data_IF_474175096283
#
_entry.id   IF_474175096283
#
_cell.length_a   1.000
_cell.length_b   1.000
_cell.length_c   1.000
_cell.angle_alpha   90.00
_cell.angle_beta   90.00
_cell.angle_gamma   90.00
#
_symmetry.space_group_name_H-M   'P 1'
#
loop_
_entity.id
_entity.type
_entity.pdbx_description
1 polymer ?
#
# COMPACT_ATOMS: atom_id res chain seq x y z
N UNK A 1 -69.52 -27.83 20.14
CA UNK A 1 -68.46 -28.03 19.72
C UNK A 1 -67.06 -28.96 20.43
N UNK A 2 -66.60 -30.17 20.19
CA UNK A 2 -66.38 -30.69 21.33
C UNK A 2 -64.43 -30.82 21.30
N UNK A 3 -64.00 -29.87 22.47
CA UNK A 3 -62.63 -29.28 22.04
C UNK A 3 -61.19 -30.87 22.18
N UNK A 4 -62.03 -31.92 22.64
CA UNK A 4 -61.31 -32.87 22.77
C UNK A 4 -61.23 -33.63 21.60
N UNK A 5 -62.50 -33.81 20.13
CA UNK A 5 -62.00 -34.21 19.17
C UNK A 5 -61.27 -33.71 18.37
N UNK A 6 -60.88 -32.43 18.24
CA UNK A 6 -59.81 -31.48 17.90
C UNK A 6 -58.51 -32.01 18.23
N UNK A 7 -58.36 -32.12 19.67
CA UNK A 7 -57.10 -32.03 19.97
C UNK A 7 -56.49 -33.35 19.75
N UNK A 8 -57.79 -34.46 19.67
CA UNK A 8 -57.58 -36.39 18.89
C UNK A 8 -57.05 -36.03 17.59
N UNK A 9 -57.74 -35.00 16.57
CA UNK A 9 -57.32 -34.86 15.49
C UNK A 9 -56.10 -34.38 15.11
N UNK A 10 -55.83 -33.22 15.68
CA UNK A 10 -54.16 -32.56 16.16
C UNK A 10 -53.27 -33.46 16.21
N UNK A 11 -53.37 -34.49 17.36
CA UNK A 11 -52.25 -35.14 17.73
C UNK A 11 -52.34 -36.56 16.43
N UNK A 12 -53.17 -36.93 15.77
CA UNK A 12 -53.13 -38.09 14.62
C UNK A 12 -52.30 -36.91 13.12
N UNK A 13 -52.58 -35.56 13.32
CA UNK A 13 -51.81 -34.96 12.35
C UNK A 13 -50.45 -34.46 13.07
N UNK A 14 -49.95 -34.62 14.27
CA UNK A 14 -48.91 -34.22 14.34
C UNK A 14 -48.29 -35.89 15.14
N UNK A 15 -48.71 -36.95 14.66
CA UNK A 15 -48.32 -38.06 15.18
C UNK A 15 -47.61 -39.27 14.30
N UNK A 16 -47.61 -38.42 13.19
CA UNK A 16 -46.76 -39.10 12.18
C UNK A 16 -45.15 -37.94 11.60
N UNK A 17 -44.46 -37.80 11.81
CA UNK A 17 -43.54 -39.51 11.97
C UNK A 17 -42.06 -38.98 12.81
N UNK A 18 -42.32 -39.44 13.82
CA UNK A 18 -41.13 -39.45 14.79
C UNK A 18 -40.43 -40.96 14.15
N UNK A 19 -40.39 -41.57 13.09
CA UNK A 19 -39.70 -42.38 12.10
C UNK A 19 -39.06 -41.85 11.08
N UNK A 20 -39.68 -40.46 10.66
CA UNK A 20 -38.85 -39.67 9.84
C UNK A 20 -37.93 -39.01 9.45
N UNK A 21 -37.31 -38.87 11.07
CA UNK A 21 -36.34 -37.78 11.46
C UNK A 21 -35.00 -38.76 11.40
N UNK A 22 -35.10 -40.23 11.39
CA UNK A 22 -33.79 -40.61 11.19
C UNK A 22 -33.14 -41.19 9.67
N UNK A 23 -33.73 -40.40 8.50
CA UNK A 23 -33.99 -40.60 7.21
C UNK A 23 -34.10 -39.19 6.42
N UNK A 24 -32.98 -38.73 6.64
CA UNK A 24 -32.72 -37.57 5.96
C UNK A 24 -31.41 -37.23 5.45
N UNK A 25 -30.12 -38.37 6.21
CA UNK A 25 -29.42 -38.59 5.37
C UNK A 25 -29.49 -38.54 3.98
N UNK A 26 -29.65 -37.82 2.92
CA UNK A 26 -29.46 -37.86 1.85
C UNK A 26 -27.84 -38.37 1.34
N UNK A 27 -28.31 -39.37 0.73
CA UNK A 27 -27.07 -40.67 0.06
C UNK A 27 -26.85 -39.47 -0.76
N UNK A 28 -25.51 -39.52 -1.08
CA UNK A 28 -25.05 -38.20 -1.76
C UNK A 28 -25.54 -38.77 -3.10
N UNK A 29 -26.19 -38.12 -4.38
CA UNK A 29 -26.30 -38.62 -5.50
C UNK A 29 -25.14 -39.09 -5.89
N UNK A 30 -24.35 -39.72 -6.85
CA UNK A 30 -23.43 -39.99 -7.84
C UNK A 30 -22.43 -39.10 -8.02
N UNK A 31 -23.41 -37.66 -8.80
CA UNK A 31 -22.49 -36.76 -8.91
C UNK A 31 -22.43 -35.69 -7.61
N UNK A 32 -23.01 -35.53 -6.23
CA UNK A 32 -22.45 -35.19 -5.32
C UNK A 32 -21.60 -36.08 -4.83
N UNK A 33 -21.37 -37.21 -4.74
CA UNK A 33 -19.67 -38.04 -4.34
C UNK A 33 -18.87 -37.77 -5.19
N UNK A 34 -19.44 -37.53 -6.51
CA UNK A 34 -18.09 -36.90 -7.26
C UNK A 34 -17.45 -35.60 -7.37
N UNK A 35 -18.62 -35.03 -7.08
CA UNK A 35 -17.97 -33.40 -6.49
C UNK A 35 -17.19 -33.57 -5.61
N UNK A 36 -17.53 -34.13 -3.78
CA UNK A 36 -17.03 -34.11 -2.88
C UNK A 36 -15.46 -34.75 -3.01
N UNK A 37 -15.33 -36.23 -3.91
CA UNK A 37 -14.14 -36.52 -4.23
C UNK A 37 -13.04 -35.68 -5.15
N UNK A 38 -13.52 -34.91 -6.15
CA UNK A 38 -12.94 -33.95 -7.03
C UNK A 38 -12.41 -32.73 -5.94
N UNK A 39 -13.20 -31.83 -4.83
CA UNK A 39 -12.84 -31.28 -4.06
C UNK A 39 -11.80 -31.94 -3.29
N UNK A 40 -11.95 -33.23 -2.68
CA UNK A 40 -10.41 -33.79 -1.76
C UNK A 40 -9.43 -33.62 -2.63
N UNK A 41 -9.52 -34.30 -3.81
CA UNK A 41 -8.24 -34.32 -4.77
C UNK A 41 -7.81 -32.81 -5.11
N UNK A 42 -8.64 -32.15 -5.00
CA UNK A 42 -8.41 -30.55 -5.23
C UNK A 42 -7.73 -30.01 -4.38
N UNK A 43 -8.12 -30.25 -2.96
CA UNK A 43 -7.48 -29.93 -1.38
C UNK A 43 -6.11 -31.14 -1.16
N UNK A 44 -6.35 -31.71 -1.33
CA UNK A 44 -4.91 -32.82 -1.58
C UNK A 44 -3.86 -31.83 -2.30
N UNK A 45 -3.83 -32.15 -3.58
CA UNK A 45 -3.20 -31.08 -4.74
C UNK A 45 -2.52 -29.97 -3.81
N UNK A 46 -3.44 -28.91 -3.50
CA UNK A 46 -3.16 -27.57 -3.12
C UNK A 46 -2.08 -27.98 -1.74
N UNK A 47 -2.35 -28.89 -1.05
CA UNK A 47 -1.55 -29.39 0.37
C UNK A 47 -0.17 -30.02 -0.01
N UNK A 48 -0.02 -30.81 -0.91
CA UNK A 48 1.09 -31.36 -1.93
C UNK A 48 2.03 -29.90 -2.54
N UNK A 49 1.74 -29.20 -3.16
CA UNK A 49 1.84 -28.08 -3.61
C UNK A 49 2.53 -26.65 -3.01
N UNK A 50 1.80 -27.11 -1.42
CA UNK A 50 2.30 -26.35 -0.49
C UNK A 50 4.20 -27.01 0.19
N UNK A 51 3.56 -28.04 0.19
CA UNK A 51 5.13 -29.29 1.23
C UNK A 51 5.59 -28.96 -0.18
N UNK A 52 5.49 -28.99 -1.28
CA UNK A 52 6.72 -28.69 -2.31
C UNK A 52 6.98 -27.46 -2.22
N UNK A 53 6.73 -26.01 -1.76
CA UNK A 53 7.05 -24.78 -1.18
C UNK A 53 7.82 -24.44 -0.34
N UNK A 54 7.80 -25.51 0.58
CA UNK A 54 8.41 -25.67 1.84
C UNK A 54 9.80 -26.20 1.56
N UNK A 55 9.50 -27.34 0.97
CA UNK A 55 11.06 -27.94 0.53
C UNK A 55 12.02 -27.45 -0.74
N UNK A 56 11.22 -25.97 -0.43
CA UNK A 56 12.20 -25.19 -2.02
C UNK A 56 12.99 -24.28 -1.18
N UNK A 57 12.39 -24.07 0.03
CA UNK A 57 13.30 -23.55 1.07
C UNK A 57 14.61 -23.63 1.99
N UNK A 58 15.58 -24.03 1.17
CA UNK A 58 16.79 -24.10 1.54
C UNK A 58 17.66 -23.42 2.68
N UNK A 59 18.93 -23.34 2.83
CA UNK A 59 19.50 -23.36 3.71
C UNK A 59 19.55 -21.72 3.82
N UNK A 60 19.66 -20.80 2.48
CA UNK A 60 19.79 -19.63 2.47
C UNK A 60 18.64 -19.23 2.73
N UNK A 61 17.14 -19.33 2.51
CA UNK A 61 15.89 -18.95 2.61
C UNK A 61 16.25 -19.07 3.93
N UNK A 62 16.33 -20.33 4.48
CA UNK A 62 16.22 -20.25 6.28
C UNK A 62 16.53 -19.09 7.09
N UNK A 63 17.80 -19.21 6.47
CA UNK A 63 19.28 -17.97 7.07
C UNK A 63 18.90 -16.91 7.07
N UNK A 64 17.50 -16.15 5.80
CA UNK A 64 17.89 -15.48 5.70
C UNK A 64 16.06 -14.38 6.75
N UNK A 65 14.99 -15.73 6.35
CA UNK A 65 13.81 -15.82 7.11
C UNK A 65 13.73 -16.10 8.78
N UNK A 66 14.98 -16.72 9.26
CA UNK A 66 15.65 -16.31 10.88
C UNK A 66 15.51 -14.74 10.73
N UNK A 67 16.42 -14.17 10.32
CA UNK A 67 17.14 -12.75 10.53
C UNK A 67 15.66 -12.19 10.54
N UNK A 68 15.16 -12.86 9.25
CA UNK A 68 13.87 -11.59 9.29
C UNK A 68 13.04 -11.48 10.17
N UNK A 69 12.72 -12.69 10.87
CA UNK A 69 11.88 -13.36 12.00
C UNK A 69 12.34 -12.25 13.44
N UNK A 70 13.37 -12.51 13.46
CA UNK A 70 13.81 -11.84 15.28
C UNK A 70 13.61 -10.21 14.62
N UNK A 71 14.05 -9.61 13.69
CA UNK A 71 13.99 -7.95 13.02
C UNK A 71 12.61 -7.81 13.36
N UNK A 72 11.46 -8.51 12.77
CA UNK A 72 9.75 -8.55 12.91
C UNK A 72 9.73 -8.88 14.26
N UNK A 73 10.02 -9.69 15.22
CA UNK A 73 9.35 -9.93 16.40
C UNK A 73 8.25 -11.47 16.11
N UNK A 74 8.65 -11.97 15.29
CA UNK A 74 7.78 -13.16 14.74
C UNK A 74 8.51 -14.36 14.98
N UNK A 75 7.14 -15.58 15.36
CA UNK A 75 7.93 -16.93 15.07
C UNK A 75 8.74 -17.17 13.97
N UNK A 76 10.05 -17.70 13.55
CA UNK A 76 10.38 -18.28 12.67
C UNK A 76 9.58 -18.94 11.52
N UNK A 77 8.99 -20.38 12.52
CA UNK A 77 8.18 -21.17 12.00
C UNK A 77 6.59 -20.33 10.92
N UNK A 78 5.91 -19.07 11.53
CA UNK A 78 4.86 -18.53 11.62
C UNK A 78 5.33 -17.28 10.11
N UNK A 79 6.60 -16.92 10.09
CA UNK A 79 7.27 -16.15 8.84
C UNK A 79 7.57 -17.62 7.58
N UNK A 80 7.69 -18.67 7.82
CA UNK A 80 7.67 -19.24 6.98
C UNK A 80 6.46 -20.00 6.54
N UNK A 81 5.55 -20.15 7.18
CA UNK A 81 4.31 -20.63 6.84
C UNK A 81 3.42 -19.46 6.01
N UNK A 82 4.01 -18.32 6.11
CA UNK A 82 3.30 -17.24 5.47
C UNK A 82 3.69 -17.19 4.03
N UNK A 83 4.83 -16.93 3.81
CA UNK A 83 5.90 -16.83 2.92
C UNK A 83 5.27 -18.17 1.88
N UNK A 84 5.42 -19.65 2.02
CA UNK A 84 4.41 -20.56 1.33
C UNK A 84 3.60 -20.83 1.05
N UNK A 85 2.81 -19.51 1.14
CA UNK A 85 0.87 -19.65 0.74
C UNK A 85 1.18 -18.90 -0.53
N UNK A 86 1.80 -17.96 -0.97
CA UNK A 86 2.16 -17.68 -2.36
C UNK A 86 3.25 -18.43 -3.05
N UNK A 87 3.49 -18.84 -4.16
CA UNK A 87 4.37 -19.03 -5.24
C UNK A 87 5.08 -17.88 -5.26
N UNK A 88 4.56 -17.12 -5.79
CA UNK A 88 5.49 -15.56 -6.04
C UNK A 88 6.68 -15.12 -4.75
N UNK A 89 5.92 -15.29 -3.34
CA UNK A 89 6.84 -14.74 -2.29
C UNK A 89 7.73 -15.78 -2.15
N UNK A 90 8.08 -17.08 -2.65
CA UNK A 90 9.07 -17.88 -2.61
C UNK A 90 10.05 -17.99 -3.97
N UNK A 91 9.22 -17.48 -5.05
CA UNK A 91 10.11 -17.49 -6.28
C UNK A 91 10.81 -15.82 -5.74
N UNK A 92 10.26 -15.23 -5.42
CA UNK A 92 10.96 -13.72 -5.02
C UNK A 92 12.30 -13.76 -4.16
N UNK A 93 12.02 -15.09 -3.09
CA UNK A 93 12.69 -15.40 -2.07
C UNK A 93 13.83 -15.74 -2.94
N UNK A 94 13.33 -16.71 -3.12
CA UNK A 94 14.96 -17.87 -4.24
C UNK A 94 15.82 -16.65 -4.84
N UNK A 95 14.75 -16.20 -5.44
CA UNK A 95 15.54 -15.29 -6.68
C UNK A 95 16.39 -14.50 -6.33
N UNK A 96 16.34 -14.08 -5.38
CA UNK A 96 17.79 -12.90 -4.33
C UNK A 96 19.01 -14.06 -4.53
N UNK A 97 19.12 -15.18 -4.46
CA UNK A 97 20.11 -15.94 -4.68
C UNK A 97 20.77 -16.32 -5.74
N UNK A 98 19.81 -15.79 -7.24
CA UNK A 98 20.84 -16.61 -8.51
C UNK A 98 21.15 -15.18 -9.01
N UNK A 99 21.96 -16.17 -10.21
CA UNK A 99 22.53 -14.78 -10.64
C UNK A 99 21.37 -14.09 -11.55
N UNK A 100 21.89 -12.56 -11.50
CA UNK A 100 20.83 -11.46 -12.23
C UNK A 100 19.18 -11.89 -11.64
N UNK A 101 19.61 -12.01 -10.37
CA UNK A 101 18.39 -12.19 -9.64
C UNK A 101 17.85 -10.49 -8.68
N UNK A 102 16.63 -10.40 -8.36
CA UNK A 102 16.59 -9.03 -7.62
C UNK A 102 17.53 -8.89 -6.93
N UNK A 103 17.92 -7.56 -6.84
CA UNK A 103 18.99 -7.06 -6.20
C UNK A 103 18.67 -6.58 -4.60
N UNK A 104 17.01 -6.20 -4.17
CA UNK A 104 16.82 -6.45 -2.74
C UNK A 104 15.11 -7.20 -2.79
N UNK A 105 14.73 -7.72 -1.94
CA UNK A 105 13.44 -8.15 -1.46
C UNK A 105 12.92 -7.71 -0.34
N UNK A 106 11.39 -7.19 -0.12
CA UNK A 106 11.41 -7.03 1.48
C UNK A 106 10.22 -7.83 1.99
N UNK A 107 10.42 -8.14 2.97
CA UNK A 107 9.78 -8.85 3.82
C UNK A 107 8.57 -8.41 4.76
N UNK A 108 7.51 -8.53 5.55
CA UNK A 108 6.77 -7.96 6.32
C UNK A 108 5.51 -8.95 6.67
N UNK A 109 4.94 -8.58 7.99
CA UNK A 109 3.86 -9.03 8.13
C UNK A 109 2.86 -8.20 7.77
N UNK A 110 1.88 -8.43 7.40
CA UNK A 110 1.19 -7.42 6.54
C UNK A 110 -0.29 -8.28 6.97
N UNK A 111 -1.42 -7.30 7.18
CA UNK A 111 -2.63 -7.52 7.36
C UNK A 111 -3.12 -7.81 5.93
N UNK A 112 -3.68 -9.04 5.74
CA UNK A 112 -4.06 -9.60 4.66
C UNK A 112 -5.39 -10.23 4.67
N UNK A 113 -6.59 -10.68 3.39
CA UNK A 113 -7.88 -10.87 3.84
C UNK A 113 -8.08 -12.30 3.08
N UNK A 114 -8.24 -13.25 4.32
CA UNK A 114 -7.86 -14.55 4.10
C UNK A 114 -6.89 -15.53 3.70
N UNK A 115 -6.71 -16.61 3.21
CA UNK A 115 -6.17 -17.05 2.60
C UNK A 115 -6.16 -17.23 1.25
N UNK A 116 -5.13 -17.20 0.24
CA UNK A 116 -5.12 -17.73 -0.95
C UNK A 116 -5.75 -18.89 -1.25
N UNK A 117 -6.55 -18.79 -2.14
CA UNK A 117 -7.28 -20.25 -2.49
C UNK A 117 -6.31 -21.12 -3.19
N UNK A 118 -5.14 -21.09 -3.53
CA UNK A 118 -3.85 -21.55 -3.83
C UNK A 118 -2.80 -22.22 -2.66
N UNK A 119 -2.71 -21.36 -1.72
CA UNK A 119 -2.27 -21.68 -0.52
C UNK A 119 -1.87 -22.92 0.49
N UNK A 120 -3.12 -23.77 0.16
CA UNK A 120 -3.21 -24.70 0.89
C UNK A 120 -3.75 -25.08 1.95
N UNK A 121 -4.28 -23.41 2.64
CA UNK A 121 -4.80 -23.17 3.77
C UNK A 121 -5.73 -22.37 3.58
N UNK A 122 -6.41 -22.71 2.37
CA UNK A 122 -7.91 -21.81 2.30
C UNK A 122 -8.82 -22.53 3.16
N UNK A 123 -9.65 -21.69 3.52
CA UNK A 123 -10.88 -21.93 4.13
C UNK A 123 -11.86 -20.64 4.35
N UNK A 124 -13.39 -21.55 3.47
CA UNK A 124 -14.40 -20.62 3.12
C UNK A 124 -14.92 -19.22 4.02
N UNK A 125 -14.69 -20.13 5.24
CA UNK A 125 -14.98 -19.35 6.68
C UNK A 125 -14.48 -18.20 6.82
N UNK A 126 -13.22 -18.17 6.27
CA UNK A 126 -12.30 -16.94 6.44
C UNK A 126 -11.88 -15.93 5.04
N UNK A 127 -12.52 -16.35 4.40
CA UNK A 127 -12.53 -15.49 3.04
C UNK A 127 -12.39 -13.57 3.39
N UNK A 128 -12.93 -13.40 4.24
CA UNK A 128 -13.19 -11.58 4.11
C UNK A 128 -12.75 -11.80 5.77
N UNK A 129 -12.19 -12.59 5.88
CA UNK A 129 -11.41 -12.18 7.67
C UNK A 129 -10.06 -11.80 7.50
N UNK A 130 -9.07 -10.78 8.56
CA UNK A 130 -8.36 -10.28 8.23
C UNK A 130 -7.23 -11.11 9.10
N UNK A 131 -6.37 -11.68 8.63
CA UNK A 131 -5.32 -12.52 8.78
C UNK A 131 -4.06 -11.95 8.58
N UNK A 132 -3.01 -11.74 9.83
CA UNK A 132 -1.24 -11.61 9.86
C UNK A 132 -0.97 -12.41 8.91
N UNK A 133 -0.26 -12.02 7.46
CA UNK A 133 0.41 -12.93 6.94
C UNK A 133 1.97 -12.48 6.40
N UNK A 134 2.85 -13.35 6.19
CA UNK A 134 4.26 -12.76 6.04
C UNK A 134 3.79 -12.02 4.33
N UNK A 135 4.63 -11.90 3.88
CA UNK A 135 5.00 -11.38 2.49
C UNK A 135 5.83 -10.91 2.10
N UNK A 136 6.57 -11.23 0.88
CA UNK A 136 7.96 -11.08 0.28
C UNK A 136 7.42 -10.63 -1.16
N UNK A 137 8.38 -9.14 -0.97
CA UNK A 137 8.07 -8.51 -2.59
C UNK A 137 9.05 -7.97 -2.73
N UNK A 138 9.16 -7.91 -4.25
CA UNK A 138 10.24 -7.01 -4.86
C UNK A 138 10.41 -5.71 -4.31
N UNK A 139 11.77 -5.17 -3.94
CA UNK A 139 11.34 -3.95 -3.98
C UNK A 139 10.96 -2.74 -4.72
N UNK A 140 10.96 -3.12 -5.47
CA UNK A 140 10.14 -2.01 -6.75
C UNK A 140 8.70 -2.06 -6.75
N UNK A 141 8.26 -3.24 -5.71
CA UNK A 141 6.74 -3.33 -5.79
C UNK A 141 6.30 -2.82 -4.91
N UNK A 142 6.75 -2.27 -3.21
CA UNK A 142 6.71 -2.12 -1.99
C UNK A 142 6.03 -0.71 -1.79
N UNK A 143 4.95 -0.58 -1.58
CA UNK A 143 4.54 0.38 -1.02
C UNK A 143 4.65 0.48 0.72
N UNK A 144 5.98 1.32 1.30
CA UNK A 144 6.77 1.35 2.60
C UNK A 144 5.68 1.70 3.95
N UNK A 145 5.24 0.46 3.63
CA UNK A 145 4.09 1.10 5.30
C UNK A 145 3.72 0.61 6.38
N UNK A 146 4.45 0.42 7.14
CA UNK A 146 4.77 -0.42 8.70
C UNK A 146 6.10 -0.80 9.08
N UNK A 147 6.06 -2.43 9.17
CA UNK A 147 8.01 -2.28 9.25
C UNK A 147 8.05 -3.20 7.85
N UNK A 148 9.13 -3.21 7.84
CA UNK A 148 9.88 -4.16 6.51
C UNK A 148 11.17 -4.26 7.07
N UNK A 149 11.68 -5.65 6.36
CA UNK A 149 12.84 -5.90 6.74
C UNK A 149 13.18 -6.30 4.66
N UNK A 150 14.19 -5.54 4.72
CA UNK A 150 14.80 -5.35 3.53
C UNK A 150 16.03 -6.37 3.49
N UNK A 151 16.05 -7.23 2.89
CA UNK A 151 17.29 -8.28 2.22
C UNK A 151 17.58 -7.23 1.37
N UNK A 152 19.16 -7.04 1.15
CA UNK A 152 19.61 -6.38 0.09
C UNK A 152 21.09 -7.35 -0.35
N UNK A 153 21.51 -7.83 -1.55
CA UNK A 153 22.59 -8.00 -2.12
C UNK A 153 23.40 -7.15 -2.65
N UNK A 154 24.53 -7.33 -2.23
CA UNK A 154 26.02 -6.35 -2.53
C UNK A 154 26.48 -7.27 -3.61
N UNK A 155 25.97 -8.12 -4.22
CA UNK A 155 26.39 -8.04 -5.81
C UNK A 155 25.44 -8.90 -6.21
N UNK A 156 25.13 -8.44 -7.58
CA UNK A 156 24.30 -9.20 -8.50
C UNK A 156 25.03 -10.01 -9.83
N UNK A 157 25.98 -10.43 -9.77
CA UNK A 157 26.91 -10.28 -11.30
C UNK A 157 27.22 -12.74 -10.78
N UNK A 158 26.63 -12.55 -9.67
CA UNK A 158 26.90 -14.09 -9.23
C UNK A 158 26.31 -14.65 -8.20
N UNK A 159 25.84 -15.82 -7.93
CA UNK A 159 24.79 -16.78 -6.98
C UNK A 159 25.74 -16.35 -6.38
N UNK A 160 24.16 -16.58 -5.11
CA UNK A 160 25.03 -16.60 -3.69
C UNK A 160 25.03 -18.30 -2.94
N UNK A 161 26.25 -18.85 -2.92
CA UNK A 161 26.36 -20.08 -2.18
C UNK A 161 25.82 -19.67 -0.77
N UNK A 162 25.78 -20.89 -0.06
CA UNK A 162 25.42 -21.74 1.02
C UNK A 162 26.31 -20.97 2.58
N UNK A 163 27.83 -20.66 2.01
CA UNK A 163 29.00 -20.50 2.59
C UNK A 163 28.93 -18.78 2.44
N UNK A 164 28.88 -18.26 1.73
CA UNK A 164 28.96 -16.92 1.36
C UNK A 164 27.78 -15.73 1.62
N UNK A 165 26.47 -16.56 2.48
CA UNK A 165 24.97 -15.54 2.28
C UNK A 165 25.25 -14.79 3.53
N UNK A 166 26.02 -14.78 4.26
CA UNK A 166 26.12 -14.16 5.27
C UNK A 166 26.90 -13.03 5.51
N UNK A 167 27.82 -13.17 3.99
CA UNK A 167 28.83 -12.06 3.62
C UNK A 167 28.40 -11.01 2.85
N UNK A 168 27.66 -11.88 1.37
CA UNK A 168 26.94 -11.60 0.70
C UNK A 168 25.63 -10.50 0.31
N UNK A 169 24.73 -10.73 1.80
CA UNK A 169 23.82 -10.57 2.07
C UNK A 169 23.72 -9.34 3.46
N UNK A 170 23.25 -8.45 3.22
CA UNK A 170 23.05 -7.12 4.10
C UNK A 170 21.03 -6.87 4.22
N UNK A 171 21.12 -7.56 6.10
CA UNK A 171 19.73 -7.70 6.20
C UNK A 171 19.52 -6.35 7.20
N UNK A 172 18.52 -5.37 6.89
CA UNK A 172 17.70 -4.31 8.15
C UNK A 172 16.44 -4.02 8.04
N UNK A 173 16.19 -3.44 9.07
CA UNK A 173 14.81 -3.17 9.18
C UNK A 173 14.37 -1.60 8.66
N UNK A 174 13.35 -1.13 8.22
CA UNK A 174 12.62 -0.23 8.15
C UNK A 174 11.28 -0.07 8.64
N UNK A 175 11.22 0.88 9.45
CA UNK A 175 9.77 1.63 9.76
C UNK A 175 9.28 2.89 9.08
N UNK A 176 8.14 2.87 8.52
CA UNK A 176 7.27 4.10 8.07
C UNK A 176 6.11 3.81 8.69
N UNK A 177 5.42 4.61 9.34
CA UNK A 177 4.26 4.87 10.22
C UNK A 177 3.26 5.28 9.29
N UNK A 178 3.55 5.97 8.32
CA UNK A 178 2.47 6.58 7.43
C UNK A 178 3.34 6.14 6.07
N UNK A 179 2.05 6.78 4.61
CA UNK A 179 2.38 6.53 3.87
C UNK A 179 3.30 7.70 2.82
N UNK A 180 3.28 8.72 3.56
CA UNK A 180 4.45 9.38 3.47
C UNK A 180 5.46 9.74 4.20
N UNK A 181 5.97 8.77 5.08
CA UNK A 181 7.05 8.85 5.87
C UNK A 181 8.26 8.07 5.35
N UNK A 182 7.89 7.87 4.04
CA UNK A 182 9.14 7.13 2.83
C UNK A 182 10.26 8.38 2.71
N UNK A 183 10.17 9.65 2.83
CA UNK A 183 10.87 10.35 2.77
C UNK A 183 11.58 10.75 4.13
N UNK A 184 10.85 10.41 5.36
CA UNK A 184 11.25 10.38 6.23
C UNK A 184 12.66 9.17 6.63
N UNK A 185 12.55 8.56 6.17
CA UNK A 185 13.32 7.27 6.34
C UNK A 185 14.36 7.74 5.32
N UNK A 186 14.51 7.92 4.26
CA UNK A 186 15.61 8.42 3.51
C UNK A 186 15.97 9.57 4.34
N UNK A 187 15.70 10.71 4.70
CA UNK A 187 16.49 11.53 5.22
C UNK A 187 17.13 10.80 6.59
N UNK A 188 16.43 10.63 7.55
CA UNK A 188 16.97 10.08 8.89
C UNK A 188 18.17 9.29 7.89
N UNK A 189 17.76 7.60 7.39
CA UNK A 189 18.84 6.99 7.28
C UNK A 189 20.13 7.74 6.28
N UNK A 190 20.02 8.75 5.19
CA UNK A 190 21.17 9.62 4.80
C UNK A 190 22.05 10.34 6.13
N UNK A 191 20.83 11.59 6.92
CA UNK A 191 21.57 12.02 7.57
C UNK A 191 22.38 11.65 9.16
N UNK A 192 21.88 10.46 9.13
CA UNK A 192 22.61 9.56 10.62
C UNK A 192 23.63 8.42 10.30
N UNK A 193 23.27 7.64 9.17
CA UNK A 193 23.85 6.47 8.71
C UNK A 193 25.13 6.71 7.80
N UNK A 194 24.12 7.25 6.57
CA UNK A 194 25.35 7.39 5.42
C UNK A 194 26.61 8.42 5.32
N UNK A 195 25.86 9.43 5.70
CA UNK A 195 26.45 10.47 5.58
C UNK A 195 27.99 10.32 6.96
N UNK A 196 27.33 10.50 7.83
CA UNK A 196 28.69 10.18 8.77
C UNK A 196 29.53 9.19 8.76
N UNK A 197 28.94 7.55 7.83
CA UNK A 197 29.79 6.83 7.55
C UNK A 197 31.10 7.11 6.22
N UNK A 198 30.58 7.91 5.21
CA UNK A 198 31.13 8.44 3.65
C UNK A 198 32.62 9.29 5.20
N UNK A 199 31.73 10.60 5.89
CA UNK A 199 33.14 11.49 6.48
C UNK A 199 34.14 10.99 7.41
N UNK A 200 33.87 9.60 7.67
CA UNK A 200 34.65 8.88 8.42
C UNK A 200 36.05 8.01 7.49
N UNK A 201 35.40 8.65 5.94
CA UNK A 201 36.41 7.91 4.72
C UNK A 201 37.76 8.71 4.76
N UNK A 202 38.80 8.02 5.46
CA UNK A 202 40.29 9.36 5.31
C UNK A 202 40.53 9.39 3.67
N UNK A 203 40.64 8.23 3.19
CA UNK A 203 41.53 7.41 1.96
C UNK A 203 40.57 7.36 0.67
N UNK A 204 40.15 8.81 0.24
CA UNK A 204 39.56 9.04 -1.02
C UNK A 204 40.64 8.38 -2.48
N UNK A 205 40.97 7.71 -2.19
CA UNK A 205 42.36 7.10 -3.09
C UNK A 205 43.13 8.06 -4.19
N UNK A 206 42.71 8.41 -5.48
CA UNK A 206 43.16 9.33 -6.34
C UNK A 206 42.70 10.53 -6.61
N UNK A 207 41.53 10.78 -5.63
CA UNK A 207 40.70 11.86 -5.70
C UNK A 207 42.07 13.13 -5.63
N UNK A 208 41.90 14.36 -6.42
CA UNK A 208 42.08 15.37 -6.05
C UNK A 208 41.46 16.25 -4.27
N UNK A 209 42.35 16.89 -3.90
CA UNK A 209 42.07 17.73 -2.08
C UNK A 209 40.15 18.33 -2.88
N UNK A 210 40.57 19.07 -3.92
CA UNK A 210 39.54 19.94 -4.20
C UNK A 210 37.99 19.59 -4.94
N UNK A 211 38.40 17.93 -5.64
CA UNK A 211 37.28 17.20 -6.24
C UNK A 211 36.67 16.71 -4.72
N UNK A 212 36.98 16.43 -3.79
CA UNK A 212 37.15 15.77 -2.11
C UNK A 212 36.09 16.73 -1.64
N UNK A 213 36.43 17.75 -1.25
CA UNK A 213 35.56 18.84 -1.07
C UNK A 213 34.54 19.67 -1.70
N UNK A 214 34.54 19.57 -3.04
CA UNK A 214 33.24 19.54 -4.07
C UNK A 214 32.42 18.27 -3.21
N UNK A 215 32.52 17.31 -3.58
CA UNK A 215 32.03 16.34 -3.17
C UNK A 215 31.09 16.60 -1.95
N UNK A 216 31.93 16.33 -0.79
CA UNK A 216 31.22 17.18 0.25
C UNK A 216 30.47 18.15 0.39
N UNK A 217 30.82 19.18 -0.43
CA UNK A 217 29.79 19.89 -0.52
C UNK A 217 27.90 19.89 -0.71
N UNK A 218 28.64 19.08 -2.49
CA UNK A 218 27.33 18.48 -2.89
C UNK A 218 26.48 17.66 -1.96
N UNK A 219 27.40 16.97 -1.25
CA UNK A 219 26.49 15.91 -0.17
C UNK A 219 25.27 16.68 1.10
N UNK A 220 26.87 17.52 1.44
CA UNK A 220 25.52 18.55 1.84
C UNK A 220 24.22 19.22 1.78
N UNK A 221 24.76 19.71 0.51
CA UNK A 221 23.22 20.28 0.23
C UNK A 221 22.56 19.01 -0.70
N UNK A 222 22.67 18.22 -0.40
CA UNK A 222 21.73 17.62 -0.99
C UNK A 222 21.32 16.89 0.21
N UNK A 223 21.91 16.56 1.56
CA UNK A 223 21.29 16.16 2.45
C UNK A 223 20.08 17.21 2.91
N UNK A 224 20.62 18.48 2.79
CA UNK A 224 19.95 19.68 3.13
C UNK A 224 18.94 19.84 2.07
N UNK A 225 18.99 19.21 1.50
CA UNK A 225 17.72 19.30 0.27
C UNK A 225 16.59 18.26 0.55
N UNK A 226 16.95 17.24 1.28
CA UNK A 226 16.79 16.32 1.82
C UNK A 226 15.15 16.58 2.86
N UNK A 227 16.46 17.30 3.92
CA UNK A 227 15.58 17.81 5.14
C UNK A 227 14.32 18.59 4.96
N UNK A 228 14.60 20.06 3.79
CA UNK A 228 14.18 21.04 3.60
C UNK A 228 12.52 20.15 2.56
N UNK A 229 12.87 19.06 1.96
CA UNK A 229 12.13 18.43 1.57
C UNK A 229 10.58 18.14 1.70
N UNK A 230 10.14 17.58 2.83
CA UNK A 230 9.11 17.44 4.20
C UNK A 230 8.44 18.81 4.22
N UNK A 231 8.66 19.75 3.98
CA UNK A 231 8.14 20.95 4.02
C UNK A 231 7.71 21.50 2.79
N UNK A 232 8.19 21.00 1.94
CA UNK A 232 7.72 21.31 0.46
C UNK A 232 6.66 20.27 0.22
N UNK A 233 6.44 19.06 0.39
CA UNK A 233 5.47 17.69 0.38
C UNK A 233 4.52 18.48 1.38
N UNK A 234 4.77 19.41 2.47
CA UNK A 234 3.22 19.53 3.22
C UNK A 234 2.93 20.90 2.83
N UNK A 235 3.31 21.60 2.00
CA UNK A 235 3.13 23.00 1.07
C UNK A 235 2.00 22.55 0.02
N UNK A 236 2.00 21.16 0.01
CA UNK A 236 1.07 20.38 -1.38
C UNK A 236 -0.65 20.79 -0.99
N UNK A 237 -1.64 21.71 -1.43
CA UNK A 237 -2.98 21.62 -1.24
C UNK A 237 -3.42 20.89 -1.23
N UNK A 238 -4.01 20.52 -0.20
CA UNK A 238 -5.25 19.28 -0.33
C UNK A 238 -6.87 20.08 -0.82
N UNK A 239 -7.07 19.91 -1.89
CA UNK A 239 -8.38 20.45 -2.38
C UNK A 239 -9.64 19.52 -2.18
N UNK A 240 -10.38 19.76 -1.14
CA UNK A 240 -11.38 18.87 -0.51
C UNK A 240 -12.34 18.57 -1.79
N UNK A 241 -12.47 17.07 -1.37
CA UNK A 241 -13.09 16.68 -2.71
C UNK A 241 -14.68 15.83 -2.12
N UNK A 242 -15.21 15.87 -2.07
CA UNK A 242 -16.61 14.87 -1.52
C UNK A 242 -16.54 13.65 -2.67
N UNK A 243 -16.11 13.03 -1.84
CA UNK A 243 -16.23 11.45 -2.93
C UNK A 243 -18.13 11.06 -2.82
N UNK A 244 -18.76 11.59 -1.85
CA UNK A 244 -20.30 11.12 -2.01
C UNK A 244 -20.96 11.85 -3.25
N UNK A 245 -20.44 13.55 -3.31
CA UNK A 245 -21.23 14.50 -4.14
C UNK A 245 -20.26 14.17 -5.78
N UNK A 246 -19.01 13.46 -5.28
CA UNK A 246 -18.54 13.62 -7.32
C UNK A 246 -18.41 12.10 -7.37
N UNK A 247 -18.87 10.71 -6.92
CA UNK A 247 -19.07 9.71 -7.51
C UNK A 247 -20.54 9.25 -7.87
N UNK A 248 -21.36 10.06 -6.54
CA UNK A 248 -22.48 10.13 -6.52
C UNK A 248 -23.32 10.89 -7.88
N UNK A 249 -23.20 11.65 -7.97
CA UNK A 249 -23.49 13.31 -8.61
C UNK A 249 -22.88 13.97 -9.62
N UNK A 250 -21.10 13.54 -9.97
CA UNK A 250 -20.70 14.55 -10.47
C UNK A 250 -19.73 13.61 -11.32
N UNK A 251 -19.98 12.05 -11.38
CA UNK A 251 -19.02 11.36 -12.24
C UNK A 251 -19.15 11.35 -13.95
N UNK A 252 -20.26 10.92 -14.23
CA UNK A 252 -20.21 10.82 -15.55
C UNK A 252 -21.64 11.83 -16.28
N UNK A 253 -21.68 11.92 -17.57
CA UNK A 253 -22.14 13.33 -18.27
C UNK A 253 -23.37 13.27 -17.84
N UNK A 254 -24.15 12.02 -18.00
CA UNK A 254 -25.49 12.02 -17.13
C UNK A 254 -26.29 12.29 -16.46
N UNK A 255 -25.20 12.07 -15.00
CA UNK A 255 -25.12 12.59 -13.32
C UNK A 255 -25.47 14.42 -13.68
N UNK A 256 -24.21 14.59 -14.27
CA UNK A 256 -23.96 16.28 -14.59
C UNK A 256 -25.34 16.73 -14.49
N UNK A 257 -25.45 16.26 -15.81
CA UNK A 257 -27.12 16.97 -16.64
C UNK A 257 -27.92 16.84 -16.09
N UNK A 258 -28.34 15.29 -14.73
CA UNK A 258 -29.27 15.51 -13.92
C UNK A 258 -29.58 16.53 -12.91
N UNK A 259 -28.19 16.36 -12.36
CA UNK A 259 -27.74 17.15 -11.09
C UNK A 259 -27.87 18.50 -11.46
N UNK A 260 -27.05 19.13 -12.52
CA UNK A 260 -27.51 21.08 -13.19
C UNK A 260 -29.18 21.29 -12.97
N UNK A 261 -29.88 20.18 -13.39
CA UNK A 261 -31.31 20.85 -13.21
C UNK A 261 -32.07 20.95 -11.71
N UNK A 262 -31.01 20.37 -10.76
CA UNK A 262 -31.78 20.55 -9.45
C UNK A 262 -30.78 21.05 -8.57
N UNK A 263 -31.72 22.33 -8.19
CA UNK A 263 -31.43 23.31 -7.61
C UNK A 263 -30.40 23.16 -5.94
N UNK A 264 -30.95 21.91 -5.21
CA UNK A 264 -29.80 21.96 -4.25
C UNK A 264 -28.89 21.13 -4.13
N UNK A 265 -28.48 20.32 -5.29
CA UNK A 265 -27.47 19.92 -5.72
C UNK A 265 -26.55 21.15 -5.90
N UNK A 266 -26.87 21.76 -7.17
CA UNK A 266 -26.16 23.00 -7.64
C UNK A 266 -25.93 23.97 -6.50
N UNK A 267 -26.39 24.27 -5.82
CA UNK A 267 -25.89 24.88 -4.43
C UNK A 267 -25.05 24.26 -3.35
N UNK A 268 -24.71 22.83 -3.71
CA UNK A 268 -23.99 22.10 -3.42
C UNK A 268 -22.34 22.18 -3.56
N UNK A 269 -22.42 22.13 -4.91
CA UNK A 269 -21.65 21.71 -5.81
C UNK A 269 -20.89 23.46 -5.77
N UNK A 270 -21.89 24.57 -6.22
CA UNK A 270 -21.37 25.89 -5.74
C UNK A 270 -20.34 26.55 -4.57
N UNK A 271 -20.85 25.37 -3.08
CA UNK A 271 -20.54 25.64 -1.90
C UNK A 271 -18.74 25.13 -2.73
N UNK A 272 -18.75 23.61 -2.75
CA UNK A 272 -17.33 23.38 -3.06
C UNK A 272 -16.30 24.19 -3.98
N UNK A 273 -16.93 24.26 -4.91
CA UNK A 273 -16.51 25.18 -6.53
C UNK A 273 -15.67 26.51 -5.69
N UNK A 274 -16.89 26.91 -4.77
CA UNK A 274 -16.52 28.68 -4.15
C UNK A 274 -15.21 28.35 -3.49
N UNK A 275 -15.64 27.61 -2.36
CA UNK A 275 -14.30 26.63 -1.45
C UNK A 275 -13.17 26.61 -1.99
N UNK A 276 -12.84 26.10 -3.28
CA UNK A 276 -11.66 25.92 -4.08
C UNK A 276 -11.45 27.37 -4.85
N UNK A 277 -11.74 27.93 -5.37
CA UNK A 277 -11.58 29.49 -5.97
C UNK A 277 -10.90 30.49 -4.74
N UNK A 278 -11.39 30.34 -3.70
CA UNK A 278 -10.79 31.23 -2.96
C UNK A 278 -9.92 30.59 -2.15
N UNK A 279 -9.62 29.20 -1.80
CA UNK A 279 -8.46 28.93 -1.56
C UNK A 279 -7.27 29.11 -3.02
N UNK A 280 -7.20 29.17 -4.08
CA UNK A 280 -6.57 28.97 -4.91
C UNK A 280 -6.74 30.62 -5.45
N UNK A 281 -6.92 31.75 -4.72
CA UNK A 281 -6.63 33.07 -5.22
C UNK A 281 -6.05 33.51 -3.42
N UNK A 282 -6.39 32.84 -2.66
CA UNK A 282 -5.48 33.28 -1.84
C UNK A 282 -4.40 32.69 -1.61
N UNK A 283 -3.42 31.32 -2.58
CA UNK A 283 -2.31 31.28 -2.95
C UNK A 283 -1.30 32.19 -3.94
N UNK A 284 -2.33 32.30 -4.99
CA UNK A 284 -2.05 32.99 -5.96
C UNK A 284 -1.99 34.47 -5.94
N UNK A 285 -2.52 34.86 -4.89
CA UNK A 285 -2.20 36.46 -4.05
C UNK A 285 -1.42 36.13 -3.03
N UNK A 286 -0.41 35.44 -2.09
CA UNK A 286 0.49 34.95 -1.17
C UNK A 286 2.06 34.83 -2.18
N UNK A 287 1.71 34.24 -3.83
CA UNK A 287 2.83 34.53 -4.57
C UNK A 287 3.14 35.92 -5.44
N UNK A 288 2.02 36.49 -4.82
CA UNK A 288 2.47 38.00 -6.06
C UNK A 288 2.83 38.83 -4.93
N UNK A 289 2.40 38.49 -3.29
CA UNK A 289 3.45 39.29 -2.15
C UNK A 289 4.45 39.22 -2.47
N UNK A 290 5.39 40.34 -2.81
CA UNK A 290 6.89 40.72 -2.59
C UNK A 290 7.36 40.24 -1.16
N UNK A 291 7.91 39.14 -0.60
CA UNK A 291 8.27 38.68 0.52
C UNK A 291 9.61 39.72 1.28
N UNK A 292 9.09 40.63 2.04
CA UNK A 292 9.94 41.22 2.52
C UNK A 292 11.09 40.48 3.66
N UNK A 293 11.96 39.67 3.22
CA UNK A 293 12.95 38.69 4.28
C UNK A 293 13.42 39.51 4.83
N UNK A 294 13.31 39.08 6.09
CA UNK A 294 14.52 40.08 6.91
C UNK A 294 15.70 39.81 6.18
N UNK A 295 16.86 40.93 6.86
CA UNK A 295 18.21 40.72 6.48
C UNK A 295 18.97 39.52 6.70
N UNK A 296 18.11 38.80 7.49
CA UNK A 296 18.86 37.75 7.90
C UNK A 296 18.79 36.66 6.82
N UNK A 297 18.06 36.16 5.82
CA UNK A 297 17.49 35.21 5.19
C UNK A 297 18.52 34.63 3.79
N UNK A 298 19.51 33.72 4.16
CA UNK A 298 20.82 33.89 2.76
C UNK A 298 19.72 33.03 1.69
N UNK A 299 20.58 33.22 0.59
CA UNK A 299 19.81 33.14 -0.67
C UNK A 299 19.72 31.17 -0.47
N UNK A 300 19.92 30.34 0.39
CA UNK A 300 19.36 28.87 0.15
C UNK A 300 18.12 28.87 0.80
N UNK A 301 18.00 30.22 1.79
CA UNK A 301 16.48 29.84 2.27
C UNK A 301 15.46 30.64 0.90
N UNK A 302 15.25 31.24 0.70
CA UNK A 302 14.90 31.90 -0.67
C UNK A 302 14.64 30.52 -1.32
N UNK A 303 15.86 29.82 -1.91
CA UNK A 303 15.57 29.16 -2.92
C UNK A 303 14.35 28.01 -2.33
N UNK A 304 14.32 27.87 -0.92
CA UNK A 304 13.32 26.48 -0.51
C UNK A 304 11.89 27.11 -0.51
N UNK A 305 12.29 28.48 -0.02
CA UNK A 305 10.86 29.35 -0.45
C UNK A 305 10.09 29.28 -1.69
N UNK A 306 10.95 29.35 -2.37
CA UNK A 306 10.06 29.56 -4.39
C UNK A 306 10.01 27.93 -4.42
N UNK A 307 10.26 26.79 -4.39
CA UNK A 307 10.30 25.49 -4.43
C UNK A 307 8.83 25.25 -3.57
N UNK A 308 8.99 25.97 -2.36
CA UNK A 308 7.13 25.61 -2.04
C UNK A 308 6.02 26.28 -2.49
N UNK A 309 6.52 27.06 -2.97
CA UNK A 309 5.56 28.08 -4.04
C UNK A 309 5.30 27.54 -5.42
N UNK A 310 5.76 27.03 -5.52
CA UNK A 310 5.99 25.93 -6.85
C UNK A 310 4.95 24.91 -6.86
N UNK A 311 5.52 24.30 -5.76
CA UNK A 311 5.01 23.43 -5.09
C UNK A 311 3.37 23.27 -5.26
N UNK A 312 2.71 23.97 -4.48
CA UNK A 312 1.83 25.27 -5.02
C UNK A 312 1.09 25.23 -5.47
N UNK A 313 1.87 26.16 -6.56
CA UNK A 313 1.19 26.23 -8.26
C UNK A 313 1.26 25.12 -9.08
N UNK A 314 2.06 24.65 -9.12
CA UNK A 314 1.69 22.63 -10.02
C UNK A 314 0.97 22.10 -8.88
N UNK A 315 0.33 21.74 -7.82
CA UNK A 315 -0.99 21.27 -6.68
C UNK A 315 -2.00 22.05 -7.62
N UNK A 316 -2.08 23.30 -7.77
CA UNK A 316 -3.02 23.95 -8.42
C UNK A 316 -3.65 23.67 -9.98
N UNK A 317 -2.32 23.51 -10.43
CA UNK A 317 -2.51 23.26 -11.50
C UNK A 317 -3.04 21.60 -12.23
N UNK A 318 -2.56 20.60 -11.69
CA UNK A 318 -2.72 19.47 -11.12
C UNK A 318 -4.59 19.36 -10.89
N UNK A 319 -5.01 19.78 -10.01
CA UNK A 319 -6.14 20.51 -9.58
C UNK A 319 -7.62 20.63 -10.74
N UNK A 320 -7.10 21.86 -10.91
CA UNK A 320 -7.80 22.64 -12.31
C UNK A 320 -7.88 21.46 -13.26
N UNK A 321 -6.74 20.79 -13.88
CA UNK A 321 -6.71 19.97 -14.74
C UNK A 321 -7.64 18.40 -14.34
N UNK A 322 -7.66 18.46 -13.23
CA UNK A 322 -8.74 16.83 -12.75
C UNK A 322 -9.76 16.45 -13.51
N UNK A 323 -10.44 15.39 -13.96
CA UNK A 323 -12.02 15.45 -13.64
C UNK A 323 -12.97 15.75 -12.89
N UNK A 324 -12.57 15.93 -11.46
CA UNK A 324 -13.43 16.35 -9.92
C UNK A 324 -13.43 17.70 -10.34
N UNK A 325 -12.55 18.58 -10.66
CA UNK A 325 -12.84 20.40 -10.69
C UNK A 325 -13.60 20.45 -12.33
N UNK A 326 -13.48 19.88 -13.41
CA UNK A 326 -13.80 20.34 -14.57
C UNK A 326 -15.78 19.37 -14.52
N UNK A 327 -15.93 18.31 -13.84
CA UNK A 327 -17.06 18.26 -13.92
C UNK A 327 -18.22 19.01 -12.60
N UNK A 328 -17.00 19.28 -11.63
CA UNK A 328 -17.97 20.75 -11.14
C UNK A 328 -18.18 21.58 -12.00
N UNK A 329 -17.24 22.33 -12.83
CA UNK A 329 -17.27 23.38 -13.57
C UNK A 329 -18.51 23.20 -15.00
N UNK A 330 -18.74 22.12 -15.38
CA UNK A 330 -19.52 21.60 -16.17
C UNK A 330 -20.80 21.58 -15.48
N UNK A 331 -21.30 21.24 -14.64
CA UNK A 331 -22.59 21.26 -13.98
C UNK A 331 -22.84 22.63 -13.50
N UNK A 332 -21.87 23.34 -13.21
CA UNK A 332 -22.24 24.54 -12.81
C UNK A 332 -22.49 25.61 -13.98
N UNK A 333 -21.72 24.89 -15.66
CA UNK A 333 -22.30 25.96 -16.20
C UNK A 333 -23.27 26.23 -17.37
N UNK A 334 -23.77 24.28 -17.01
CA UNK A 334 -25.00 23.56 -17.44
C UNK A 334 -26.59 23.88 -16.61
N UNK A 335 -26.31 24.62 -15.42
CA UNK A 335 -26.85 25.15 -14.70
C UNK A 335 -27.19 26.90 -14.92
N UNK A 336 -26.43 27.24 -15.26
CA UNK A 336 -25.94 28.71 -15.61
C UNK A 336 -26.01 29.43 -14.28
N UNK A 337 -24.92 28.67 -13.17
CA UNK A 337 -24.73 29.42 -12.37
C UNK A 337 -24.25 30.92 -11.96
N UNK A 338 -24.66 31.63 -11.55
CA UNK A 338 -23.88 33.22 -11.44
C UNK A 338 -22.42 33.38 -10.50
N UNK A 339 -22.07 32.23 -9.80
CA UNK A 339 -21.18 31.62 -8.99
C UNK A 339 -19.74 31.79 -10.18
N UNK A 340 -19.76 31.04 -11.49
CA UNK A 340 -19.18 30.98 -12.25
C UNK A 340 -18.13 32.02 -13.10
N UNK A 341 -19.17 33.76 -12.85
CA UNK A 341 -18.70 34.86 -13.64
C UNK A 341 -18.23 35.68 -13.38
N UNK A 342 -18.33 35.84 -11.78
CA UNK A 342 -17.52 36.67 -11.09
C UNK A 342 -16.41 35.97 -10.01
#
# INVERSE_FOLDING_TARGET
MDPERNVKRLRKLFGVSRTMLKRAARRPSVSDQEREDQQRRRFQLLREMRQQRISSLGPNQRYVLEICADLLGIDPEEIVTGIVDESKYVENLNGIFEEKGPIAIMISNATMLGYPTDSGRYQEKLKYTDIQRTVCLRSDSVDLIGKWTVVYRLNNEKSIDNRSVSDEVAIFMITAEDRNSCLNVVKTFMDHVLKPSIEAVTEFGLAEKEQTQKFFHILNMYNTFLKSSEATVSSRVNFDISHELFKGLLLVRWQIEASSKILTRVRLVERYFEQWLRQIQGILVEGKQIQRDTPDVGPLQMLVNWRRMLARYTTITEFVTSRAFNNHKDCLTLSRSSKLLN
#
